data_IF_063664866832
#
_entry.id   IF_063664866832
#
_cell.length_a   1.000
_cell.length_b   1.000
_cell.length_c   1.000
_cell.angle_alpha   90.00
_cell.angle_beta   90.00
_cell.angle_gamma   90.00
#
_symmetry.space_group_name_H-M   'P 1'
#
loop_
_entity.id
_entity.type
_entity.pdbx_description
1 polymer ?
#
# COMPACT_ATOMS: atom_id res chain seq x y z
N UNK A 1 -36.35 -46.17 26.35
CA UNK A 1 -35.28 -44.59 26.71
C UNK A 1 -34.13 -44.82 25.64
N UNK A 2 -34.57 -43.72 24.42
CA UNK A 2 -33.27 -43.38 23.62
C UNK A 2 -32.00 -42.24 24.83
N UNK A 3 -31.42 -42.25 24.79
CA UNK A 3 -30.12 -41.24 25.48
C UNK A 3 -30.14 -40.50 24.21
N UNK A 4 -30.60 -39.04 24.47
CA UNK A 4 -30.26 -37.89 23.30
C UNK A 4 -28.27 -37.32 23.90
N UNK A 5 -27.31 -37.38 23.03
CA UNK A 5 -25.67 -36.73 23.02
C UNK A 5 -25.86 -35.96 22.97
N UNK A 6 -25.19 -35.10 23.81
CA UNK A 6 -25.37 -33.94 24.11
C UNK A 6 -24.47 -33.60 22.65
N UNK A 7 -24.77 -32.58 21.95
CA UNK A 7 -24.40 -31.33 21.09
C UNK A 7 -23.06 -30.80 21.32
N UNK A 8 -22.00 -31.08 21.06
CA UNK A 8 -20.70 -30.63 21.13
C UNK A 8 -20.65 -29.20 20.82
N UNK A 9 -20.35 -27.86 21.84
CA UNK A 9 -20.24 -26.99 21.32
C UNK A 9 -19.53 -26.55 20.02
N UNK A 10 -19.78 -25.96 18.93
CA UNK A 10 -19.44 -25.39 17.74
C UNK A 10 -18.18 -24.33 18.16
N UNK A 11 -16.50 -24.88 18.38
CA UNK A 11 -15.91 -24.38 18.74
C UNK A 11 -15.63 -23.79 17.51
N UNK A 12 -15.56 -22.13 17.55
CA UNK A 12 -14.84 -21.26 16.34
C UNK A 12 -13.55 -20.65 16.39
N UNK A 13 -12.68 -21.45 15.69
CA UNK A 13 -11.74 -20.96 16.12
C UNK A 13 -11.38 -19.59 15.65
N UNK A 14 -10.30 -18.74 16.27
CA UNK A 14 -9.98 -17.18 15.67
C UNK A 14 -9.37 -17.35 14.50
N UNK A 15 -9.65 -16.77 13.32
CA UNK A 15 -9.24 -16.57 11.73
C UNK A 15 -8.31 -15.31 12.10
N UNK A 16 -7.13 -15.71 11.49
CA UNK A 16 -6.50 -14.45 10.54
C UNK A 16 -6.57 -13.76 9.46
N UNK A 17 -6.94 -12.46 9.32
CA UNK A 17 -7.02 -11.95 8.33
C UNK A 17 -6.45 -10.92 7.60
N UNK A 18 -5.89 -11.13 6.72
CA UNK A 18 -4.86 -10.18 6.07
C UNK A 18 -5.76 -9.13 4.91
N UNK A 19 -5.19 -7.93 5.08
CA UNK A 19 -5.49 -6.82 4.39
C UNK A 19 -4.89 -5.86 3.81
N UNK A 20 -5.14 -4.84 2.75
CA UNK A 20 -4.74 -3.99 2.56
C UNK A 20 -4.74 -2.82 2.15
N UNK A 21 -3.98 -1.64 3.04
CA UNK A 21 -4.21 -0.47 3.69
C UNK A 21 -3.69 0.52 2.27
N UNK A 22 -4.57 1.11 2.03
CA UNK A 22 -3.99 1.60 -0.18
C UNK A 22 -3.70 3.24 0.85
N UNK A 23 -3.57 3.91 0.27
CA UNK A 23 -3.08 5.25 0.09
C UNK A 23 -2.37 5.65 -1.19
N UNK A 24 -2.96 7.09 -1.99
CA UNK A 24 -2.47 7.71 -3.54
C UNK A 24 -1.65 8.71 -3.14
N UNK A 25 -0.98 9.05 -4.13
CA UNK A 25 -0.81 10.90 -4.25
C UNK A 25 -0.21 10.83 -5.58
N UNK A 26 -0.46 12.30 -6.00
CA UNK A 26 -0.86 12.93 -7.10
C UNK A 26 0.71 13.72 -7.08
N UNK A 27 1.67 13.53 -7.96
CA UNK A 27 2.83 14.22 -7.91
C UNK A 27 3.37 14.83 -9.42
N UNK A 28 3.21 16.02 -9.01
CA UNK A 28 3.85 16.94 -9.89
C UNK A 28 5.05 17.60 -10.01
N UNK A 29 6.06 17.23 -11.11
CA UNK A 29 7.28 17.62 -11.11
C UNK A 29 7.49 18.85 -12.22
N UNK A 30 7.63 20.78 -11.54
CA UNK A 30 7.42 21.24 -12.63
C UNK A 30 8.77 21.44 -12.95
N UNK A 31 9.57 22.27 -13.58
CA UNK A 31 10.84 23.23 -14.24
C UNK A 31 11.72 21.60 -14.13
N UNK A 32 11.03 20.67 -14.96
CA UNK A 32 11.91 19.30 -15.33
C UNK A 32 13.48 19.81 -16.71
N UNK A 33 13.06 21.13 -16.87
CA UNK A 33 14.19 21.36 -17.95
C UNK A 33 15.45 21.64 -17.09
N UNK A 34 15.28 22.71 -15.75
CA UNK A 34 16.05 22.84 -14.80
C UNK A 34 16.86 22.19 -13.90
N UNK A 35 16.00 20.63 -13.76
CA UNK A 35 15.66 19.41 -12.62
C UNK A 35 16.47 18.08 -13.53
N UNK A 36 17.19 18.55 -14.73
CA UNK A 36 18.06 17.57 -15.63
C UNK A 36 19.04 18.21 -15.90
N UNK A 37 20.18 16.82 -15.10
CA UNK A 37 21.57 17.99 -14.94
C UNK A 37 22.01 18.19 -13.53
N UNK A 38 21.35 17.71 -12.67
CA UNK A 38 21.41 17.84 -10.89
C UNK A 38 22.48 16.61 -10.67
N UNK A 39 22.49 15.85 -11.83
CA UNK A 39 23.89 15.00 -11.20
C UNK A 39 22.78 13.34 -11.01
N UNK A 40 23.34 12.28 -10.90
CA UNK A 40 23.51 10.96 -10.66
C UNK A 40 22.95 10.64 -9.97
N UNK A 41 21.85 9.81 -8.83
CA UNK A 41 22.26 10.24 -7.93
C UNK A 41 21.03 11.13 -6.58
N UNK A 42 21.11 12.31 -7.59
CA UNK A 42 19.87 13.25 -6.63
C UNK A 42 19.09 13.10 -7.31
N UNK A 43 17.89 13.80 -6.95
CA UNK A 43 16.37 13.77 -6.67
C UNK A 43 15.45 14.52 -6.24
N UNK A 44 14.01 14.55 -6.64
CA UNK A 44 13.56 15.30 -5.95
C UNK A 44 12.30 14.62 -5.75
N UNK A 45 12.18 14.70 -4.53
CA UNK A 45 10.98 14.30 -3.87
C UNK A 45 9.48 15.11 -3.97
N UNK A 46 8.53 14.05 -3.46
CA UNK A 46 7.35 14.81 -3.31
C UNK A 46 6.91 14.93 -1.46
N UNK A 47 5.84 15.81 -1.61
CA UNK A 47 5.14 15.83 -0.35
C UNK A 47 5.39 14.30 -0.02
N UNK A 48 4.95 13.83 1.41
CA UNK A 48 4.84 12.47 2.25
C UNK A 48 3.26 12.64 1.73
N UNK A 49 2.78 11.17 1.66
CA UNK A 49 1.66 10.72 2.03
C UNK A 49 1.57 9.41 3.00
N UNK A 50 0.21 9.15 3.68
CA UNK A 50 -0.35 8.29 4.19
C UNK A 50 -0.90 7.03 3.14
N UNK A 51 -0.06 5.75 3.58
CA UNK A 51 -0.62 4.45 3.51
C UNK A 51 -0.17 3.57 4.39
N UNK A 52 -1.60 2.62 5.03
CA UNK A 52 -1.60 1.57 6.18
C UNK A 52 -0.19 2.13 7.35
N UNK A 53 -1.00 3.50 7.63
CA UNK A 53 -0.29 4.01 9.03
C UNK A 53 0.89 4.48 8.64
N UNK A 54 1.88 4.06 7.61
CA UNK A 54 3.21 4.90 7.20
C UNK A 54 2.94 5.65 6.41
N UNK A 55 4.05 6.77 6.20
CA UNK A 55 4.12 7.92 5.46
C UNK A 55 5.20 7.38 4.59
N UNK A 56 4.96 7.75 3.38
CA UNK A 56 5.86 7.14 2.29
C UNK A 56 5.87 8.64 0.97
N UNK A 57 6.79 8.48 0.39
CA UNK A 57 6.77 9.53 -0.43
C UNK A 57 7.47 8.75 -1.50
N UNK A 58 7.69 9.87 -2.95
CA UNK A 58 8.32 9.84 -4.40
C UNK A 58 9.25 9.96 -4.62
N UNK A 59 10.51 9.56 -4.85
CA UNK A 59 11.80 10.29 -5.58
C UNK A 59 11.82 10.11 -6.58
N UNK A 60 11.89 10.95 -7.46
CA UNK A 60 12.58 11.01 -8.77
C UNK A 60 13.49 11.10 -9.30
N UNK A 61 14.32 10.52 -10.30
CA UNK A 61 15.51 11.09 -10.33
C UNK A 61 15.83 11.45 -11.82
N UNK A 62 16.54 12.63 -12.32
CA UNK A 62 16.33 13.30 -13.52
C UNK A 62 17.43 12.57 -14.07
N UNK A 63 18.70 12.51 -13.77
CA UNK A 63 19.67 11.63 -14.45
C UNK A 63 20.00 10.38 -13.87
N UNK A 64 19.16 9.75 -13.45
CA UNK A 64 18.72 8.19 -12.75
C UNK A 64 19.69 8.37 -12.00
N UNK A 65 19.77 6.67 -11.20
CA UNK A 65 19.61 6.41 -9.89
C UNK A 65 21.61 6.16 -9.53
N UNK A 66 21.80 5.40 -10.60
CA UNK A 66 23.31 5.19 -10.68
C UNK A 66 23.99 5.78 -11.58
N UNK A 67 25.30 6.48 -11.33
CA UNK A 67 26.41 7.07 -12.05
C UNK A 67 26.56 6.18 -13.74
N UNK A 68 26.60 4.84 -13.39
CA UNK A 68 26.53 4.01 -14.68
C UNK A 68 25.70 3.98 -15.44
N UNK A 69 24.75 4.33 -15.59
CA UNK A 69 24.27 4.70 -16.40
C UNK A 69 24.26 6.00 -17.57
N UNK A 70 25.13 6.08 -17.11
CA UNK A 70 25.57 7.81 -17.85
C UNK A 70 24.37 8.82 -17.75
N UNK A 71 23.27 8.56 -17.56
CA UNK A 71 22.49 9.66 -17.15
C UNK A 71 21.33 9.30 -18.39
N UNK A 72 21.42 8.16 -19.26
CA UNK A 72 20.63 7.42 -20.03
C UNK A 72 18.99 7.55 -19.64
N UNK A 73 19.16 7.15 -18.52
CA UNK A 73 17.25 6.73 -17.89
C UNK A 73 17.28 7.72 -16.70
N UNK A 74 15.68 7.67 -16.81
CA UNK A 74 15.09 8.64 -15.49
C UNK A 74 15.06 7.45 -14.91
N UNK A 75 15.40 7.83 -13.03
CA UNK A 75 14.53 6.19 -12.60
C UNK A 75 13.57 7.38 -11.20
N UNK A 76 12.53 6.54 -10.96
CA UNK A 76 11.61 6.33 -9.91
C UNK A 76 11.64 5.02 -8.52
N UNK A 77 11.34 5.89 -7.66
CA UNK A 77 11.29 4.95 -6.29
C UNK A 77 10.29 5.62 -5.88
N UNK A 78 9.60 4.30 -4.72
CA UNK A 78 8.42 4.86 -3.70
C UNK A 78 9.91 4.84 -2.37
N UNK A 79 9.72 5.43 -1.32
CA UNK A 79 10.60 5.38 0.00
C UNK A 79 9.19 5.20 1.13
N UNK A 80 9.91 4.65 2.09
CA UNK A 80 9.26 4.74 3.47
C UNK A 80 10.06 6.03 3.99
N UNK A 81 9.08 6.73 4.48
CA UNK A 81 9.36 8.32 4.88
C UNK A 81 9.10 8.06 6.79
N UNK A 82 8.69 7.29 7.40
CA UNK A 82 8.39 7.61 8.75
C UNK A 82 9.57 6.37 9.03
N UNK A 83 9.56 6.33 10.42
CA UNK A 83 10.29 5.15 11.07
C UNK A 83 9.08 4.00 11.22
N UNK A 84 9.60 2.63 10.53
CA UNK A 84 9.31 1.51 10.47
C UNK A 84 9.89 0.37 9.84
N UNK A 85 9.33 -0.75 10.62
CA UNK A 85 10.33 -2.21 10.39
C UNK A 85 9.05 -3.43 9.68
N UNK A 86 10.27 -3.54 9.09
CA UNK A 86 9.24 -5.18 7.99
C UNK A 86 8.30 -4.35 7.76
N UNK A 87 7.96 -3.54 6.96
CA UNK A 87 6.52 -3.22 6.44
C UNK A 87 6.24 -3.63 5.13
N UNK A 88 5.38 -4.38 4.68
CA UNK A 88 4.67 -5.36 3.52
C UNK A 88 4.45 -4.01 2.68
N UNK A 89 4.81 -3.86 1.77
CA UNK A 89 4.43 -3.28 0.77
C UNK A 89 4.29 -3.19 -0.75
N UNK A 90 2.86 -3.00 -1.73
CA UNK A 90 2.61 -3.23 -2.95
C UNK A 90 2.83 -1.29 -3.38
N UNK A 91 3.22 -1.60 -4.85
CA UNK A 91 2.95 -0.39 -5.13
C UNK A 91 2.33 -0.30 -6.83
N UNK A 92 1.88 1.15 -6.82
CA UNK A 92 2.09 1.62 -8.42
C UNK A 92 2.22 3.01 -8.63
N UNK A 93 3.25 2.43 -9.88
CA UNK A 93 3.48 3.99 -9.91
C UNK A 93 3.25 4.53 -11.78
N UNK A 94 2.63 5.54 -12.21
CA UNK A 94 1.80 5.79 -13.36
C UNK A 94 2.44 7.26 -13.72
N UNK A 95 3.29 6.56 -14.43
CA UNK A 95 3.46 8.20 -15.75
C UNK A 95 1.87 8.35 -16.45
N UNK A 96 2.00 9.67 -16.18
CA UNK A 96 0.89 10.36 -16.83
C UNK A 96 1.00 10.49 -18.59
N UNK A 97 0.23 10.57 -19.63
CA UNK A 97 0.10 10.82 -20.78
C UNK A 97 -0.54 12.03 -20.73
N UNK A 98 0.18 12.98 -20.93
CA UNK A 98 -0.85 14.83 -21.32
C UNK A 98 -1.15 14.64 -22.56
N UNK A 99 -0.77 14.40 -23.42
CA UNK A 99 -1.17 14.33 -24.91
C UNK A 99 -2.64 13.99 -25.53
N UNK A 100 -3.35 13.87 -24.17
CA UNK A 100 -4.76 13.21 -24.63
C UNK A 100 -5.18 12.09 -25.06
N UNK A 101 -4.06 11.22 -25.00
CA UNK A 101 -4.32 9.54 -25.70
C UNK A 101 -4.75 8.95 -25.04
N UNK A 102 -4.90 9.39 -23.46
CA UNK A 102 -4.36 8.25 -22.27
C UNK A 102 -3.57 7.04 -22.16
N UNK A 103 -2.59 7.22 -22.82
CA UNK A 103 -1.53 6.28 -23.21
C UNK A 103 -0.41 6.08 -21.89
N UNK A 104 -1.22 5.96 -20.17
CA UNK A 104 -0.21 6.14 -19.24
C UNK A 104 0.55 4.62 -18.78
N UNK A 105 1.69 5.42 -18.35
CA UNK A 105 2.47 4.03 -18.40
C UNK A 105 2.48 3.42 -16.61
N UNK A 106 1.59 2.53 -16.62
CA UNK A 106 1.52 1.80 -15.65
C UNK A 106 2.75 0.84 -15.51
N UNK A 107 3.45 0.80 -14.13
CA UNK A 107 4.02 -0.41 -13.38
C UNK A 107 3.09 -0.58 -12.14
N UNK A 108 2.65 -1.77 -12.28
CA UNK A 108 2.16 -2.46 -10.60
C UNK A 108 2.50 -3.51 -10.38
N UNK A 109 2.36 -3.90 -9.01
CA UNK A 109 2.50 -5.06 -8.27
C UNK A 109 1.20 -5.40 -7.39
N UNK A 110 0.32 -4.59 -7.98
CA UNK A 110 -1.39 -5.07 -7.32
C UNK A 110 -1.70 -5.88 -8.33
N UNK A 111 -1.13 -6.26 -9.43
CA UNK A 111 -2.20 -7.47 -10.80
C UNK A 111 -0.90 -8.51 -10.84
N UNK A 112 -0.10 -8.74 -9.94
CA UNK A 112 0.99 -9.87 -10.15
C UNK A 112 0.79 -10.61 -9.01
N UNK A 113 -0.56 -11.87 -8.89
CA UNK A 113 -0.37 -13.20 -7.91
C UNK A 113 0.52 -13.32 -8.24
N UNK A 114 1.27 -14.11 -7.10
CA UNK A 114 1.82 -15.19 -7.11
C UNK A 114 3.75 -15.18 -7.59
N UNK A 115 3.93 -14.51 -7.69
CA UNK A 115 5.48 -14.24 -8.42
C UNK A 115 7.24 -13.53 -7.56
N UNK A 116 6.13 -12.53 -6.91
CA UNK A 116 7.12 -11.69 -5.89
C UNK A 116 6.47 -10.82 -4.50
N UNK A 117 4.97 -11.56 -4.21
CA UNK A 117 4.36 -11.32 -3.19
C UNK A 117 5.31 -9.38 -2.94
N UNK A 118 3.96 -9.05 -1.76
CA UNK A 118 4.66 -7.59 -1.26
C UNK A 118 6.13 -7.94 -1.55
N UNK A 119 6.78 -6.11 -1.16
CA UNK A 119 8.07 -6.06 -0.92
C UNK A 119 8.03 -5.63 0.66
N UNK A 120 9.23 -6.32 1.04
CA UNK A 120 9.71 -5.57 2.93
C UNK A 120 10.52 -4.59 2.70
N UNK A 121 9.95 -3.31 3.65
CA UNK A 121 10.72 -2.35 3.70
C UNK A 121 11.29 -2.04 5.22
N UNK A 122 12.72 -1.97 5.52
CA UNK A 122 13.30 -2.58 6.84
C UNK A 122 13.40 -1.61 7.54
N UNK A 123 13.55 -0.23 6.99
CA UNK A 123 13.69 0.65 7.64
C UNK A 123 13.39 2.22 7.08
N UNK A 124 13.41 2.77 8.11
CA UNK A 124 13.15 4.64 6.84
C UNK A 124 14.11 4.81 5.55
N UNK A 125 13.64 5.30 5.06
CA UNK A 125 14.42 5.56 3.57
C UNK A 125 15.04 4.53 2.77
N UNK A 126 14.32 3.27 3.38
CA UNK A 126 14.21 2.25 2.19
C UNK A 126 13.15 2.19 1.10
N UNK A 127 13.99 2.40 0.01
CA UNK A 127 12.65 2.37 -1.21
C UNK A 127 12.91 1.29 -2.26
N UNK A 128 11.98 1.55 -2.75
CA UNK A 128 11.57 0.11 -3.68
C UNK A 128 11.03 0.59 -5.32
N UNK A 129 11.84 0.06 -6.58
CA UNK A 129 11.18 1.37 -7.64
C UNK A 129 12.46 0.55 -8.80
N UNK A 130 12.32 1.78 -10.28
CA UNK A 130 12.90 1.58 -11.39
C UNK A 130 14.20 2.25 -11.67
N UNK A 131 15.55 1.53 -11.26
CA UNK A 131 16.66 2.36 -12.10
C UNK A 131 16.34 2.72 -13.42
N UNK A 132 15.86 1.57 -14.56
CA UNK A 132 15.81 2.54 -15.79
C UNK A 132 14.69 2.45 -16.01
N UNK A 133 13.64 3.26 -15.34
CA UNK A 133 12.02 3.54 -15.37
C UNK A 133 11.85 3.75 -16.57
N UNK A 134 12.31 4.90 -17.38
CA UNK A 134 12.27 5.26 -18.66
C UNK A 134 13.59 5.67 -19.19
N UNK A 135 13.39 5.47 -20.50
CA UNK A 135 14.71 6.05 -21.55
C UNK A 135 14.68 7.69 -21.49
N UNK A 136 15.82 8.78 -21.01
CA UNK A 136 15.45 10.22 -20.83
C UNK A 136 14.86 10.69 -22.24
N UNK A 137 15.71 10.27 -23.51
CA UNK A 137 15.28 10.85 -24.52
C UNK A 137 14.34 10.41 -25.11
N UNK A 138 13.64 9.43 -24.73
CA UNK A 138 12.58 9.21 -25.28
C UNK A 138 11.45 9.68 -24.32
N UNK A 139 11.47 9.90 -22.50
CA UNK A 139 10.31 10.77 -22.12
C UNK A 139 10.21 12.54 -22.62
N UNK A 140 11.70 13.08 -23.10
CA UNK A 140 11.64 14.01 -23.47
C UNK A 140 10.92 14.53 -24.86
N UNK A 141 11.03 13.59 -25.72
CA UNK A 141 10.27 13.13 -26.59
C UNK A 141 8.75 12.63 -27.16
N UNK A 142 8.31 12.58 -25.67
CA UNK A 142 7.00 11.91 -25.69
C UNK A 142 5.88 12.89 -24.84
N UNK A 143 4.35 12.66 -24.62
CA UNK A 143 3.35 13.30 -24.27
C UNK A 143 3.68 13.34 -22.77
N UNK A 144 4.53 12.17 -22.40
CA UNK A 144 4.54 12.30 -20.59
C UNK A 144 5.26 13.87 -20.28
N UNK A 145 6.02 14.84 -20.90
CA UNK A 145 6.81 15.42 -20.52
C UNK A 145 5.82 16.86 -21.09
N UNK A 146 4.79 17.86 -20.49
CA UNK A 146 4.26 18.96 -21.03
C UNK A 146 4.26 19.98 -20.21
N UNK A 147 4.55 21.38 -20.54
CA UNK A 147 4.42 22.12 -20.07
C UNK A 147 5.93 22.69 -19.31
N UNK A 148 7.12 22.00 -19.16
CA UNK A 148 7.99 21.38 -18.59
C UNK A 148 7.67 20.88 -17.23
N UNK A 149 6.37 19.88 -17.47
CA UNK A 149 6.04 19.09 -15.99
C UNK A 149 5.49 17.86 -16.52
N UNK A 150 6.16 17.02 -15.73
CA UNK A 150 5.76 15.64 -15.81
C UNK A 150 4.94 15.17 -14.31
N UNK A 151 3.97 14.50 -14.77
CA UNK A 151 2.59 14.16 -13.82
C UNK A 151 2.95 12.23 -13.40
N UNK A 152 2.75 12.44 -12.15
CA UNK A 152 3.31 10.95 -11.81
C UNK A 152 1.77 10.68 -10.22
N UNK A 153 1.24 9.89 -10.63
CA UNK A 153 0.33 9.08 -9.93
C UNK A 153 0.83 8.02 -9.07
N UNK A 154 0.45 7.80 -8.11
CA UNK A 154 1.12 6.59 -7.24
C UNK A 154 0.14 6.35 -6.26
N UNK A 155 0.22 4.52 -6.10
CA UNK A 155 -0.63 3.79 -5.28
C UNK A 155 0.22 3.47 -4.12
N UNK A 156 0.51 3.31 -3.15
CA UNK A 156 0.79 2.46 -2.10
C UNK A 156 -0.49 1.42 -1.58
N UNK A 157 0.03 0.16 -1.18
CA UNK A 157 -0.92 -0.64 -0.74
C UNK A 157 0.07 -1.51 0.81
N UNK A 158 -0.35 -1.26 1.73
CA UNK A 158 0.72 -1.80 3.32
C UNK A 158 -0.34 -2.94 3.23
N UNK A 159 0.00 -3.95 3.31
CA UNK A 159 -0.20 -5.33 3.76
C UNK A 159 -0.07 -5.65 5.37
N UNK A 160 -1.60 -5.49 5.75
CA UNK A 160 -1.45 -5.74 7.33
C UNK A 160 -2.34 -7.17 7.56
N UNK A 161 -2.07 -8.00 8.68
CA UNK A 161 -2.59 -9.21 9.47
C UNK A 161 -3.17 -8.68 10.97
N UNK A 162 -4.12 -8.58 10.97
CA UNK A 162 -5.02 -9.30 12.37
C UNK A 162 -5.61 -10.29 12.76
N UNK A 163 -5.84 -10.72 13.59
CA UNK A 163 -6.39 -11.68 14.57
C UNK A 163 -7.96 -11.40 14.84
N UNK A 164 -8.71 -11.82 14.26
CA UNK A 164 -10.35 -11.93 14.62
C UNK A 164 -11.00 -12.78 15.82
N UNK A 165 -11.06 -12.67 16.72
CA UNK A 165 -11.46 -13.31 17.71
C UNK A 165 -13.25 -13.89 17.56
N UNK A 166 -13.79 -14.62 17.85
CA UNK A 166 -14.92 -15.33 17.90
C UNK A 166 -15.92 -14.28 17.87
N UNK A 167 -16.63 -14.03 17.89
CA UNK A 167 -18.22 -13.17 18.16
C UNK A 167 -19.53 -14.31 19.13
N UNK A 168 -19.41 -14.83 20.32
CA UNK A 168 -20.01 -15.21 20.96
C UNK A 168 -21.26 -15.08 20.59
N UNK A 169 -21.78 -16.06 20.75
CA UNK A 169 -23.21 -16.20 20.74
C UNK A 169 -23.93 -15.76 22.12
N UNK A 170 -24.77 -14.44 22.20
CA UNK A 170 -25.13 -14.62 23.26
C UNK A 170 -25.99 -15.66 23.89
N UNK A 171 -25.73 -16.32 24.27
CA UNK A 171 -26.54 -17.36 25.25
C UNK A 171 -27.52 -16.54 26.06
N UNK A 172 -29.34 -16.34 25.87
CA UNK A 172 -30.58 -15.75 26.69
C UNK A 172 -30.81 -17.07 27.57
N UNK A 173 -30.02 -16.48 28.99
CA UNK A 173 -30.70 -17.21 29.95
C UNK A 173 -32.22 -16.97 30.41
N UNK A 174 -32.71 -17.56 29.69
CA UNK A 174 -34.30 -18.13 29.86
C UNK A 174 -34.09 -18.34 31.71
N UNK A 175 -34.27 -17.48 32.26
CA UNK A 175 -35.06 -17.53 33.64
C UNK A 175 -36.15 -18.35 33.71
N UNK A 176 -36.14 -19.49 34.61
CA UNK A 176 -37.72 -20.43 34.89
C UNK A 176 -38.29 -19.86 36.17
N UNK A 177 -39.60 -19.85 36.29
CA UNK A 177 -40.24 -18.88 37.19
C UNK A 177 -40.55 -19.79 38.64
N UNK A 178 -39.69 -19.34 40.13
CA UNK A 178 -40.11 -20.33 40.96
C UNK A 178 -41.70 -19.53 41.64
N UNK A 179 -42.24 -20.88 41.65
CA UNK A 179 -43.26 -20.96 42.29
C UNK A 179 -43.54 -19.90 44.06
N UNK A 180 -44.64 -19.50 44.40
CA UNK A 180 -44.13 -18.91 45.47
C UNK A 180 -45.13 -19.85 46.05
N UNK A 181 -45.32 -19.79 47.03
CA UNK A 181 -46.04 -20.97 48.22
C UNK A 181 -45.96 -19.99 49.91
N UNK A 182 -47.17 -19.18 49.72
CA UNK A 182 -47.17 -18.71 51.03
C UNK A 182 -47.45 -18.77 52.30
N UNK A 183 -46.81 -19.50 53.28
CA UNK A 183 -47.28 -19.74 54.62
C UNK A 183 -48.49 -18.86 54.98
N UNK A 184 -49.63 -18.82 55.57
CA UNK A 184 -50.51 -18.54 56.16
C UNK A 184 -50.33 -18.79 57.66
N UNK A 185 -50.56 -17.84 58.72
CA UNK A 185 -50.54 -18.13 60.51
C UNK A 185 -50.99 -17.35 60.36
N UNK A 186 -52.25 -17.47 61.28
CA UNK A 186 -53.19 -17.08 61.96
C UNK A 186 -54.55 -17.87 62.43
#
# INVERSE_FOLDING_TARGET
MAASSPTAPAETAPASVTKTVNGSHHFKIAGYSLAKGIGAGKYIASESFTAGGCEWAIYFYPDGKNPDDGAEYVSMFVALASEGTDVSALFELTLLDQSGKGQHKVHSHFVRPLEGGPYTLKHQGSMWGYKRFFKRSALEASGYLKDDCILVDCTVGVVQSHTEEPVGVVQTHTEDPKIYSLHSSL
#
